data_IF_853926277031
#
_entry.id   IF_853926277031
#
_cell.length_a   1.000
_cell.length_b   1.000
_cell.length_c   1.000
_cell.angle_alpha   90.00
_cell.angle_beta   90.00
_cell.angle_gamma   90.00
#
_symmetry.space_group_name_H-M   'P 1'
#
loop_
_entity.id
_entity.type
_entity.pdbx_description
1 polymer ?
#
# COMPACT_ATOMS: atom_id res chain seq x y z
N UNK A 1 -2.21 -17.76 -22.85
CA UNK A 1 -1.82 -17.22 -21.53
C UNK A 1 -0.75 -18.52 -20.78
N UNK A 2 0.40 -18.09 -20.49
CA UNK A 2 1.20 -19.11 -20.47
C UNK A 2 1.51 -18.93 -18.37
N UNK A 3 0.79 -17.74 -18.02
CA UNK A 3 0.97 -17.42 -16.67
C UNK A 3 0.05 -16.66 -16.20
N UNK A 4 -0.18 -17.38 -14.84
CA UNK A 4 -1.39 -17.06 -14.70
C UNK A 4 -1.25 -16.64 -13.09
N UNK A 5 -1.43 -15.21 -12.84
CA UNK A 5 -1.25 -14.38 -11.60
C UNK A 5 -2.52 -13.98 -10.79
N UNK A 6 -1.65 -14.42 -9.27
CA UNK A 6 -2.48 -15.03 -8.33
C UNK A 6 -2.43 -13.61 -6.99
N UNK A 7 -3.13 -12.95 -7.08
CA UNK A 7 -3.11 -12.01 -6.01
C UNK A 7 -3.73 -12.30 -4.03
N UNK A 8 -2.85 -11.96 -3.60
CA UNK A 8 -3.29 -12.39 -2.15
C UNK A 8 -3.33 -10.95 -1.57
N UNK A 9 -4.50 -11.05 -1.23
CA UNK A 9 -4.95 -9.68 -0.34
C UNK A 9 -5.92 -9.51 0.95
N UNK A 10 -5.33 -8.20 1.90
CA UNK A 10 -6.40 -8.16 2.92
C UNK A 10 -7.69 -7.45 2.53
N UNK A 11 -8.10 -7.39 1.18
CA UNK A 11 -9.11 -6.52 0.38
C UNK A 11 -9.80 -7.17 -0.15
N UNK A 12 -11.48 -6.98 0.38
CA UNK A 12 -12.33 -7.89 -1.05
C UNK A 12 -12.70 -7.20 -2.29
N UNK A 13 -12.35 -5.74 -2.33
CA UNK A 13 -12.59 -4.84 -3.48
C UNK A 13 -11.74 -5.22 -4.44
N UNK A 14 -10.30 -5.96 -4.42
CA UNK A 14 -9.66 -6.36 -5.05
C UNK A 14 -10.01 -7.37 -6.32
N UNK A 15 -11.02 -8.34 -5.54
CA UNK A 15 -11.63 -8.96 -6.53
C UNK A 15 -12.72 -8.33 -7.49
N UNK A 16 -13.36 -7.22 -7.54
CA UNK A 16 -13.82 -6.20 -8.39
C UNK A 16 -13.27 -5.77 -9.43
N UNK A 17 -11.95 -4.97 -8.12
CA UNK A 17 -11.14 -4.64 -9.81
C UNK A 17 -10.22 -5.31 -10.52
N UNK A 18 -9.77 -6.64 -10.43
CA UNK A 18 -9.52 -7.54 -11.01
C UNK A 18 -10.13 -7.78 -12.53
N UNK A 19 -11.51 -7.62 -12.30
CA UNK A 19 -12.40 -7.52 -13.31
C UNK A 19 -12.96 -6.46 -14.03
N UNK A 20 -11.91 -5.43 -14.11
CA UNK A 20 -12.55 -4.32 -14.85
C UNK A 20 -11.85 -4.44 -16.12
N UNK A 21 -11.97 -3.81 -17.16
CA UNK A 21 -12.07 -3.94 -18.35
C UNK A 21 -10.50 -2.64 -18.55
N UNK A 22 -10.44 -1.93 -17.60
CA UNK A 22 -9.26 -0.74 -17.57
C UNK A 22 -7.68 -1.65 -17.32
N UNK A 23 -7.80 -2.77 -16.76
CA UNK A 23 -6.91 -3.78 -15.96
C UNK A 23 -7.03 -5.15 -16.84
N UNK A 24 -6.93 -4.76 -17.82
CA UNK A 24 -6.86 -6.28 -18.81
C UNK A 24 -5.67 -5.83 -20.10
N UNK A 25 -4.82 -6.06 -20.75
CA UNK A 25 -4.24 -6.02 -22.07
C UNK A 25 -3.65 -6.97 -22.81
N UNK A 26 -4.39 -6.17 -24.00
CA UNK A 26 -4.53 -7.55 -24.97
C UNK A 26 -5.84 -8.53 -25.09
N UNK A 27 -6.83 -8.01 -24.20
CA UNK A 27 -7.94 -9.00 -23.51
C UNK A 27 -7.51 -10.16 -22.43
N UNK A 28 -7.00 -10.14 -22.11
CA UNK A 28 -6.01 -11.06 -20.74
C UNK A 28 -6.42 -10.30 -19.47
N UNK A 29 -6.73 -10.58 -18.51
CA UNK A 29 -7.14 -10.10 -17.43
C UNK A 29 -5.38 -10.18 -16.72
N UNK A 30 -4.88 -9.06 -16.16
CA UNK A 30 -3.73 -8.73 -15.53
C UNK A 30 -3.57 -9.90 -14.16
N UNK A 31 -4.44 -9.60 -13.89
CA UNK A 31 -4.58 -10.68 -12.48
C UNK A 31 -5.85 -11.68 -12.80
N UNK A 32 -5.24 -13.43 -12.63
CA UNK A 32 -6.46 -14.38 -13.00
C UNK A 32 -7.62 -14.04 -11.41
N UNK A 33 -6.46 -14.41 -10.37
CA UNK A 33 -7.46 -14.35 -9.78
C UNK A 33 -7.55 -13.73 -8.12
N UNK A 34 -8.08 -13.55 -7.20
CA UNK A 34 -8.09 -12.66 -5.89
C UNK A 34 -8.38 -13.20 -5.07
N UNK A 35 -7.29 -13.92 -3.92
CA UNK A 35 -7.71 -14.32 -2.76
C UNK A 35 -7.71 -13.40 -1.51
N UNK A 36 -8.04 -13.62 -0.54
CA UNK A 36 -8.29 -12.93 0.84
C UNK A 36 -7.30 -13.42 1.74
N UNK A 37 -7.01 -12.20 2.69
CA UNK A 37 -6.23 -13.57 3.29
C UNK A 37 -6.95 -14.57 4.33
N UNK A 38 -7.92 -14.50 4.54
CA UNK A 38 -9.02 -15.51 5.06
C UNK A 38 -9.01 -16.41 4.21
N UNK A 39 -9.09 -16.37 2.98
CA UNK A 39 -9.04 -17.49 1.73
C UNK A 39 -8.16 -18.30 1.78
N UNK A 40 -6.63 -17.55 1.77
CA UNK A 40 -5.83 -18.38 1.68
C UNK A 40 -5.15 -19.17 2.85
N UNK A 41 -5.85 -18.62 3.48
CA UNK A 41 -5.65 -19.32 5.11
C UNK A 41 -6.80 -20.74 4.88
N UNK A 42 -7.77 -20.41 4.68
CA UNK A 42 -8.75 -21.72 4.30
C UNK A 42 -8.10 -22.47 3.38
N UNK A 43 -7.10 -22.59 2.24
CA UNK A 43 -7.05 -22.95 0.98
C UNK A 43 -6.20 -23.65 1.92
N UNK A 44 -4.82 -23.29 2.46
CA UNK A 44 -3.62 -23.82 2.87
C UNK A 44 -3.89 -24.90 4.04
N UNK A 45 -5.59 -24.67 4.60
CA UNK A 45 -5.89 -25.93 5.73
C UNK A 45 -6.49 -26.94 4.81
N UNK A 46 -7.29 -26.66 3.75
CA UNK A 46 -7.70 -27.51 2.53
C UNK A 46 -6.33 -28.45 2.37
N UNK A 47 -5.93 -27.84 1.91
CA UNK A 47 -4.65 -28.51 1.25
C UNK A 47 -3.90 -29.42 2.22
N UNK A 48 -4.38 -29.53 3.06
CA UNK A 48 -3.41 -30.40 4.45
C UNK A 48 -2.09 -30.11 4.89
N UNK A 49 -1.64 -28.32 4.47
CA UNK A 49 -0.37 -27.82 4.36
C UNK A 49 0.08 -27.44 6.23
N UNK A 50 0.96 -28.23 6.73
CA UNK A 50 1.24 -27.93 8.20
C UNK A 50 2.32 -26.59 7.88
N UNK A 51 1.47 -25.71 8.46
CA UNK A 51 2.54 -24.58 8.22
C UNK A 51 3.56 -24.06 8.81
N UNK A 52 3.43 -24.99 10.02
CA UNK A 52 4.48 -24.65 11.30
C UNK A 52 5.58 -25.96 10.74
N UNK A 53 5.43 -26.50 10.19
CA UNK A 53 6.31 -27.86 9.66
C UNK A 53 6.84 -27.61 8.35
N UNK A 54 6.61 -26.37 7.80
CA UNK A 54 7.10 -25.64 6.06
C UNK A 54 8.96 -25.88 6.54
N UNK A 55 9.67 -25.94 5.90
CA UNK A 55 11.35 -25.60 5.99
C UNK A 55 11.06 -24.02 5.92
N UNK A 56 11.93 -23.18 5.94
CA UNK A 56 12.93 -22.41 5.17
C UNK A 56 12.72 -22.41 3.93
N UNK A 57 12.69 -21.35 2.91
CA UNK A 57 13.10 -21.72 1.58
C UNK A 57 13.21 -19.68 1.13
N UNK A 58 13.52 -19.65 0.21
CA UNK A 58 13.78 -18.42 -0.75
C UNK A 58 12.79 -18.32 -1.93
N UNK A 59 12.59 -17.74 -2.32
CA UNK A 59 11.59 -17.48 -3.50
C UNK A 59 12.00 -17.47 -4.72
N UNK A 60 11.44 -18.31 -5.54
CA UNK A 60 11.99 -18.67 -7.02
C UNK A 60 12.33 -17.79 -7.48
N UNK A 61 13.89 -17.78 -8.44
CA UNK A 61 14.51 -16.92 -9.04
C UNK A 61 13.51 -15.94 -10.41
N UNK A 62 12.75 -15.07 -10.09
CA UNK A 62 11.73 -14.02 -10.76
C UNK A 62 12.75 -13.06 -10.93
N UNK A 63 12.29 -12.14 -11.89
CA UNK A 63 12.96 -10.87 -12.22
C UNK A 63 12.71 -9.75 -10.83
N UNK A 64 11.78 -9.92 -9.98
CA UNK A 64 11.46 -9.16 -9.11
C UNK A 64 11.21 -10.42 -7.75
N UNK A 65 12.03 -10.79 -6.93
CA UNK A 65 11.45 -11.51 -5.53
C UNK A 65 11.77 -10.76 -4.54
N UNK A 66 13.18 -9.63 -4.45
CA UNK A 66 13.65 -9.10 -3.13
C UNK A 66 12.27 -7.63 -2.81
N UNK A 67 11.86 -7.37 -1.89
CA UNK A 67 11.12 -6.40 -1.48
C UNK A 67 11.58 -5.24 -0.43
N UNK A 68 11.70 -4.07 -0.48
CA UNK A 68 12.61 -3.41 0.39
C UNK A 68 10.93 -3.29 2.09
N UNK A 69 11.49 -2.94 2.82
CA UNK A 69 10.68 -2.41 4.11
C UNK A 69 10.06 -1.39 3.88
N UNK A 70 10.21 -0.17 2.71
CA UNK A 70 9.24 0.80 2.26
C UNK A 70 7.71 0.53 1.78
N UNK A 71 7.82 -0.98 1.07
CA UNK A 71 6.86 -1.64 0.48
C UNK A 71 5.81 -2.17 1.31
N UNK A 72 6.21 -2.89 2.54
CA UNK A 72 5.72 -3.49 3.59
C UNK A 72 4.74 -2.51 4.54
N UNK A 73 5.28 -1.42 4.36
CA UNK A 73 4.54 -0.39 5.14
C UNK A 73 3.22 -0.01 4.56
N UNK A 74 3.28 -0.39 3.29
CA UNK A 74 1.94 0.05 2.23
C UNK A 74 0.32 -0.31 3.01
N UNK A 75 0.69 -1.23 3.45
CA UNK A 75 -0.51 -2.21 4.34
C UNK A 75 -1.14 -1.03 5.41
N UNK A 76 -0.61 0.32 5.99
CA UNK A 76 -0.74 1.21 6.97
C UNK A 76 -1.04 2.58 6.41
N UNK A 77 -2.43 3.10 6.76
CA UNK A 77 -2.28 4.07 6.65
C UNK A 77 -1.49 5.22 6.65
N UNK A 78 -1.06 6.08 5.97
CA UNK A 78 0.08 6.82 6.05
C UNK A 78 1.39 6.33 5.74
N UNK A 79 1.58 5.05 5.36
CA UNK A 79 2.68 4.07 4.61
C UNK A 79 3.43 4.24 3.42
N UNK A 80 2.29 4.65 2.68
CA UNK A 80 2.92 4.65 1.58
C UNK A 80 3.52 6.43 1.54
N UNK A 81 2.86 7.04 2.16
CA UNK A 81 2.68 8.73 2.01
C UNK A 81 4.77 8.82 2.80
N UNK A 82 4.77 7.87 4.10
CA UNK A 82 6.19 7.41 4.44
C UNK A 82 7.53 7.07 3.15
N UNK A 83 6.82 6.49 2.37
CA UNK A 83 7.97 5.64 1.67
C UNK A 83 8.37 6.73 0.72
N UNK A 84 6.84 7.02 0.24
CA UNK A 84 7.13 8.49 -0.56
C UNK A 84 8.32 9.61 -0.32
N UNK A 85 7.70 9.56 1.02
CA UNK A 85 8.53 11.08 1.53
C UNK A 85 10.19 10.37 1.81
N UNK A 86 10.72 9.19 2.14
CA UNK A 86 11.72 8.60 2.28
C UNK A 86 12.82 9.13 1.20
N UNK A 87 12.05 8.50 -0.10
CA UNK A 87 12.39 8.63 -1.27
C UNK A 87 12.99 9.99 -1.80
N UNK A 88 11.29 10.90 -1.40
CA UNK A 88 11.63 12.34 -2.12
C UNK A 88 12.91 13.07 -1.26
N UNK A 89 13.10 13.03 0.07
CA UNK A 89 14.19 13.44 0.84
C UNK A 89 15.21 13.42 -0.05
N UNK A 90 15.66 12.44 -0.43
CA UNK A 90 17.04 11.44 -1.12
C UNK A 90 16.97 12.53 -2.57
N UNK A 91 15.83 12.29 -3.35
CA UNK A 91 16.21 13.03 -4.29
C UNK A 91 16.40 14.45 -4.58
N UNK A 92 15.61 15.46 -3.46
CA UNK A 92 15.71 16.52 -3.54
C UNK A 92 16.71 16.96 -2.34
N UNK A 93 17.71 16.34 -1.97
CA UNK A 93 18.52 16.62 -1.04
C UNK A 93 19.88 15.98 -1.59
N UNK A 94 20.18 15.14 -2.28
CA UNK A 94 21.19 14.06 -2.29
C UNK A 94 21.28 13.03 -1.42
N UNK A 95 20.76 13.27 0.07
CA UNK A 95 20.86 12.59 0.55
C UNK A 95 20.10 11.63 1.82
N UNK A 96 20.54 10.45 1.89
CA UNK A 96 19.37 9.93 2.99
C UNK A 96 18.61 10.82 4.10
N UNK A 97 17.75 10.43 4.89
CA UNK A 97 16.96 10.60 6.02
C UNK A 97 18.05 9.78 6.82
N UNK A 98 18.59 11.06 8.28
CA UNK A 98 19.02 10.44 9.08
C UNK A 98 18.54 9.00 9.81
N UNK A 99 17.02 9.63 10.26
CA UNK A 99 16.23 8.38 10.56
C UNK A 99 14.76 8.23 9.59
N UNK A 100 14.93 6.96 8.72
CA UNK A 100 13.88 6.85 8.04
C UNK A 100 12.60 6.90 8.58
N UNK A 101 12.25 7.07 9.84
CA UNK A 101 10.72 6.85 10.25
C UNK A 101 10.30 7.87 10.48
N UNK A 102 9.12 8.35 9.64
CA UNK A 102 8.32 9.59 9.33
C UNK A 102 7.07 9.19 10.14
N UNK A 103 7.25 9.50 11.59
CA UNK A 103 6.29 8.87 12.24
C UNK A 103 4.57 9.93 12.45
N UNK A 104 5.24 11.24 11.87
CA UNK A 104 4.04 12.26 11.69
C UNK A 104 2.92 11.93 10.90
N UNK A 105 2.77 11.19 10.04
CA UNK A 105 1.95 10.32 8.89
C UNK A 105 1.23 8.87 9.27
N UNK A 106 1.67 8.67 10.60
CA UNK A 106 1.70 7.10 11.51
C UNK A 106 -0.17 7.07 12.22
N UNK A 107 -0.71 6.56 12.61
CA UNK A 107 -1.62 6.67 13.32
C UNK A 107 -3.03 6.12 12.63
N UNK A 108 -3.84 6.59 13.09
CA UNK A 108 -5.40 6.07 13.21
C UNK A 108 -6.35 7.03 12.78
N UNK A 109 -6.00 8.68 13.36
CA UNK A 109 -6.57 9.59 12.90
C UNK A 109 -7.00 9.61 11.82
N UNK A 110 -7.98 10.33 11.79
CA UNK A 110 -8.86 9.93 9.62
C UNK A 110 -8.39 11.28 9.23
N UNK A 111 -7.63 11.92 9.23
CA UNK A 111 -6.98 12.85 8.73
C UNK A 111 -5.72 13.51 9.23
N UNK A 112 -4.89 12.93 8.99
CA UNK A 112 -3.46 13.77 9.25
C UNK A 112 -2.52 14.63 8.65
N UNK A 113 -1.76 15.56 9.26
CA UNK A 113 -1.35 16.40 8.80
C UNK A 113 0.39 16.47 9.20
N UNK A 114 0.90 16.52 8.17
CA UNK A 114 2.74 17.09 8.54
C UNK A 114 3.29 17.89 7.59
N UNK A 115 4.37 18.49 8.09
CA UNK A 115 5.30 19.36 7.52
C UNK A 115 6.56 19.05 7.37
N UNK A 116 7.21 18.77 6.43
CA UNK A 116 8.62 18.54 6.26
C UNK A 116 9.74 19.58 5.69
N UNK A 117 11.25 19.77 6.53
CA UNK A 117 12.05 20.50 6.00
C UNK A 117 12.76 19.18 4.47
N UNK A 118 13.11 19.39 3.33
CA UNK A 118 13.16 18.68 2.68
C UNK A 118 14.61 19.31 1.67
N UNK A 119 15.62 19.87 2.27
CA UNK A 119 16.74 20.26 1.78
C UNK A 119 16.64 21.90 1.62
N UNK A 120 15.55 22.68 2.72
CA UNK A 120 15.11 23.82 2.58
C UNK A 120 13.78 23.76 1.57
N UNK A 121 13.58 23.10 0.77
CA UNK A 121 11.94 23.21 0.37
C UNK A 121 10.92 22.34 1.69
N UNK A 122 9.76 23.34 1.96
CA UNK A 122 8.92 23.23 3.04
C UNK A 122 7.56 21.66 2.53
N UNK A 123 7.88 20.92 2.51
CA UNK A 123 6.73 20.14 2.11
C UNK A 123 5.37 19.34 2.84
N UNK A 124 4.70 20.29 2.79
CA UNK A 124 3.38 19.92 3.82
C UNK A 124 2.40 18.54 2.81
N UNK A 125 1.96 17.60 3.72
CA UNK A 125 1.29 16.66 3.27
C UNK A 125 0.31 16.11 4.18
N UNK A 126 -0.44 15.61 3.63
CA UNK A 126 -1.83 15.00 4.62
C UNK A 126 -2.28 13.17 4.02
N UNK A 127 -2.66 12.91 4.70
CA UNK A 127 -3.13 11.17 4.98
C UNK A 127 -4.78 11.08 5.29
N UNK A 128 -5.62 11.03 4.50
CA UNK A 128 -6.39 10.51 4.79
C UNK A 128 -7.21 8.98 4.68
N UNK A 129 -8.20 8.08 5.43
CA UNK A 129 -8.55 7.10 5.83
C UNK A 129 -9.88 7.17 5.38
N UNK A 130 -10.88 5.99 4.58
CA UNK A 130 -12.45 6.45 4.51
C UNK A 130 -12.70 7.67 3.69
N UNK A 131 -13.47 7.75 2.94
CA UNK A 131 -14.27 8.62 2.30
C UNK A 131 -14.55 9.47 2.55
N UNK A 132 -15.60 9.66 3.64
CA UNK A 132 -15.86 10.98 4.08
C UNK A 132 -14.74 11.71 5.06
N UNK A 133 -13.35 11.28 5.05
CA UNK A 133 -12.13 12.01 5.33
C UNK A 133 -11.31 12.79 4.14
N UNK A 134 -11.48 11.60 3.37
CA UNK A 134 -10.83 11.91 2.11
C UNK A 134 -11.75 13.10 0.89
N UNK A 135 -13.28 13.22 1.15
CA UNK A 135 -14.05 14.63 0.60
C UNK A 135 -13.70 15.67 1.58
N UNK A 136 -12.91 15.97 2.51
CA UNK A 136 -12.96 16.93 3.11
C UNK A 136 -11.55 17.65 1.92
N UNK A 137 -10.41 16.62 1.91
CA UNK A 137 -9.24 17.19 1.16
C UNK A 137 -9.57 17.27 0.03
N UNK A 138 -10.55 16.52 -0.69
CA UNK A 138 -11.35 17.06 -1.80
C UNK A 138 -11.65 18.73 -2.20
N UNK A 139 -12.70 19.06 -1.10
CA UNK A 139 -13.41 19.98 -1.32
C UNK A 139 -12.53 21.10 -1.14
N UNK A 140 -11.14 20.95 -0.37
CA UNK A 140 -10.04 21.78 -0.40
C UNK A 140 -9.23 21.92 -1.77
N UNK A 141 -9.32 20.64 -2.55
CA UNK A 141 -8.49 21.25 -3.67
C UNK A 141 -9.61 21.85 -4.85
N UNK A 142 -10.75 21.23 -4.80
CA UNK A 142 -12.35 22.29 -5.41
C UNK A 142 -11.99 23.63 -5.11
N UNK A 143 -11.56 24.07 -4.12
CA UNK A 143 -12.22 25.49 -3.66
C UNK A 143 -10.82 26.07 -3.50
N UNK A 144 -9.39 25.66 -4.39
CA UNK A 144 -8.31 26.15 -4.50
C UNK A 144 -7.54 26.14 -3.13
N UNK A 145 -7.86 25.73 -2.36
CA UNK A 145 -7.35 26.07 -0.32
C UNK A 145 -6.41 25.13 -0.12
N UNK A 146 -6.06 23.83 -0.90
CA UNK A 146 -5.04 22.83 -0.06
C UNK A 146 -4.49 23.54 -0.10
N UNK A 147 -3.16 23.22 0.82
CA UNK A 147 -2.00 23.58 1.05
C UNK A 147 -1.16 22.59 0.90
N UNK A 148 -1.47 21.20 0.14
CA UNK A 148 -0.96 20.00 0.59
C UNK A 148 -0.27 20.13 -0.87
N UNK A 149 1.12 19.31 -0.92
CA UNK A 149 1.88 18.86 -1.94
C UNK A 149 1.50 17.37 -2.24
N UNK A 150 1.44 16.72 -1.17
CA UNK A 150 1.12 15.02 -1.61
C UNK A 150 0.31 15.14 -0.64
N UNK A 151 -0.92 14.17 -1.30
CA UNK A 151 -2.35 13.63 -0.48
C UNK A 151 -2.09 12.00 -0.76
N UNK A 152 -2.11 11.30 0.28
CA UNK A 152 -2.40 9.72 0.57
C UNK A 152 -4.01 9.52 0.98
N UNK A 153 -4.56 8.66 0.00
CA UNK A 153 -6.11 8.37 0.45
C UNK A 153 -6.07 7.18 0.48
N UNK A 154 -6.47 6.42 1.54
CA UNK A 154 -6.85 4.84 1.63
C UNK A 154 -8.39 4.88 2.10
N UNK A 155 -8.64 3.75 1.34
CA UNK A 155 -10.52 3.14 1.18
C UNK A 155 -10.65 2.92 2.96
N UNK A 156 -10.08 1.79 3.61
CA UNK A 156 -10.39 1.53 4.55
C UNK A 156 -9.69 2.24 5.57
N UNK A 157 -10.32 2.49 6.75
CA UNK A 157 -9.79 3.20 8.12
C UNK A 157 -8.43 2.09 8.73
N UNK A 158 -7.44 3.06 8.71
CA UNK A 158 -6.06 2.37 9.63
C UNK A 158 -5.33 1.68 8.36
N UNK A 159 -5.68 1.50 7.06
CA UNK A 159 -5.38 1.30 5.80
C UNK A 159 -5.68 -0.77 5.63
N UNK A 160 -4.88 -1.12 4.64
CA UNK A 160 -5.17 -2.38 4.31
C UNK A 160 -5.19 -3.74 5.40
N UNK A 161 -4.26 -3.02 6.65
CA UNK A 161 -4.67 -3.66 7.68
C UNK A 161 -5.59 -4.18 7.91
N UNK A 162 -6.78 -3.05 8.41
CA UNK A 162 -8.17 -3.01 8.22
C UNK A 162 -9.03 -3.74 7.13
N UNK A 163 -8.93 -3.75 5.90
CA UNK A 163 -9.55 -4.59 4.77
C UNK A 163 -10.12 -5.64 5.35
N UNK A 164 -11.52 -5.75 4.27
CA UNK A 164 -12.62 -6.82 4.28
C UNK A 164 -12.24 -8.31 4.27
N UNK A 165 -10.60 -8.25 4.02
CA UNK A 165 -10.47 -9.48 3.92
C UNK A 165 -9.43 -10.16 5.07
N UNK A 166 -9.04 -9.39 5.68
CA UNK A 166 -8.68 -10.43 7.11
C UNK A 166 -9.96 -10.72 7.95
N UNK A 167 -9.07 -11.70 9.08
CA UNK A 167 -9.42 -12.20 10.13
C UNK A 167 -10.51 -11.41 11.03
N UNK A 168 -11.43 -11.94 11.47
CA UNK A 168 -12.68 -10.96 12.34
C UNK A 168 -12.07 -10.98 13.42
N UNK A 169 -12.19 -10.12 14.14
CA UNK A 169 -11.84 -10.09 15.18
C UNK A 169 -13.22 -10.17 16.15
N UNK A 170 -12.86 -11.32 17.25
CA UNK A 170 -14.37 -12.06 18.27
C UNK A 170 -14.27 -10.74 18.97
N UNK A 171 -15.27 -10.21 19.85
CA UNK A 171 -15.50 -9.62 20.98
C UNK A 171 -14.96 -9.75 22.16
N UNK A 172 -15.07 -11.08 22.00
CA UNK A 172 -13.95 -11.79 23.37
C UNK A 172 -12.82 -11.43 23.85
N UNK A 173 -12.14 -10.84 22.79
CA UNK A 173 -10.64 -10.46 23.08
C UNK A 173 -10.73 -9.61 24.01
N UNK A 174 -11.73 -8.25 24.39
CA UNK A 174 -11.22 -6.84 24.60
C UNK A 174 -10.65 -7.27 25.75
N UNK A 175 -9.73 -6.47 26.12
CA UNK A 175 -8.79 -6.19 26.75
C UNK A 175 -9.68 -5.06 28.08
N UNK A 176 -10.81 -3.94 27.76
CA UNK A 176 -11.16 -3.41 28.59
C UNK A 176 -12.78 -2.88 27.66
N UNK A 177 -13.34 -2.61 28.60
CA UNK A 177 -15.02 -2.31 27.87
C UNK A 177 -14.94 -1.07 27.10
N UNK A 178 -13.84 -0.29 27.48
CA UNK A 178 -13.80 1.34 26.71
C UNK A 178 -12.62 1.19 25.97
N UNK A 179 -12.19 0.45 25.88
CA UNK A 179 -11.12 0.04 24.39
C UNK A 179 -11.95 0.18 23.13
N UNK A 180 -11.63 0.72 22.26
CA UNK A 180 -12.20 0.31 20.59
C UNK A 180 -11.29 -0.93 20.15
N UNK A 181 -12.04 -2.30 20.10
CA UNK A 181 -11.24 -3.07 20.13
C UNK A 181 -10.83 -2.88 18.55
N UNK A 182 -11.09 -2.66 17.74
CA UNK A 182 -11.03 -2.79 16.24
C UNK A 182 -9.58 -1.90 16.01
N UNK A 183 -9.64 -0.57 16.70
CA UNK A 183 -8.51 0.34 16.79
C UNK A 183 -7.16 -0.48 17.28
N UNK A 184 -7.33 -1.34 18.45
CA UNK A 184 -6.44 -1.54 18.77
C UNK A 184 -5.84 -3.11 17.89
N UNK A 185 -6.83 -3.53 17.10
CA UNK A 185 -5.80 -3.97 16.21
C UNK A 185 -5.51 -4.04 14.96
N UNK A 186 -6.34 -2.86 14.46
CA UNK A 186 -5.41 -2.05 13.49
C UNK A 186 -3.95 -1.75 13.81
N UNK A 187 -4.01 -1.06 14.82
CA UNK A 187 -2.77 -0.81 15.88
C UNK A 187 -1.58 -1.69 15.62
N UNK A 188 -2.06 -3.26 16.17
CA UNK A 188 -1.07 -4.20 16.65
C UNK A 188 -0.53 -4.73 14.80
N UNK A 189 -1.65 -4.63 14.29
CA UNK A 189 -1.42 -4.95 12.80
C UNK A 189 -0.63 -3.77 11.90
N UNK A 190 -0.71 -2.78 12.27
CA UNK A 190 0.07 -1.69 11.93
C UNK A 190 1.61 -1.97 12.28
N UNK A 191 1.97 -2.06 13.38
CA UNK A 191 3.06 -2.47 14.14
C UNK A 191 3.79 -3.43 13.71
N UNK A 192 3.18 -4.38 13.17
CA UNK A 192 3.88 -5.84 12.74
C UNK A 192 4.82 -5.09 11.42
N UNK A 193 3.61 -4.74 10.50
CA UNK A 193 4.24 -4.01 9.46
C UNK A 193 5.97 -3.14 9.38
N UNK A 194 5.53 -1.79 10.84
CA UNK A 194 6.30 -1.08 11.19
C UNK A 194 7.74 -2.05 11.50
N UNK A 195 7.27 -2.94 12.45
CA UNK A 195 8.58 -3.98 12.95
C UNK A 195 9.10 -4.92 11.63
N UNK A 196 8.48 -5.50 10.78
CA UNK A 196 9.20 -5.75 9.31
C UNK A 196 9.88 -5.17 8.77
N UNK A 197 9.47 -3.70 8.31
CA UNK A 197 10.12 -2.47 8.11
C UNK A 197 11.74 -2.43 8.69
N UNK A 198 11.41 -2.23 10.11
CA UNK A 198 12.84 -2.03 10.65
C UNK A 198 14.03 -3.62 10.96
N UNK A 199 13.63 -4.34 10.51
CA UNK A 199 14.23 -5.72 10.24
C UNK A 199 14.47 -5.79 9.00
N UNK A 200 14.19 -5.07 7.87
CA UNK A 200 14.46 -4.91 6.51
C UNK A 200 16.09 -4.33 6.58
N UNK A 201 16.72 -5.23 5.40
CA UNK A 201 18.52 -4.72 5.48
C UNK A 201 18.21 -3.54 4.25
N UNK A 202 17.18 -3.64 3.47
CA UNK A 202 16.74 -2.42 2.77
C UNK A 202 15.57 -2.11 3.31
N UNK A 203 15.54 -0.94 3.75
CA UNK A 203 14.33 -0.53 3.90
C UNK A 203 13.56 1.11 2.86
N UNK A 204 13.78 1.40 1.80
CA UNK A 204 14.22 2.51 0.93
C UNK A 204 14.05 1.68 -0.59
N UNK A 205 12.66 2.14 -1.09
CA UNK A 205 12.26 1.75 -2.26
C UNK A 205 13.22 2.00 -3.47
N UNK A 206 14.07 3.08 -3.57
CA UNK A 206 15.06 3.62 -4.50
C UNK A 206 16.31 3.04 -4.18
N UNK A 207 16.53 1.81 -3.44
CA UNK A 207 17.56 0.97 -3.10
C UNK A 207 17.35 -0.63 -3.40
N UNK A 208 15.98 -0.61 -3.98
CA UNK A 208 16.02 -2.03 -4.75
C UNK A 208 16.91 -2.13 -6.08
N UNK A 209 17.79 -3.09 -5.81
CA UNK A 209 18.65 -3.80 -6.78
C UNK A 209 17.96 -4.15 -7.74
N UNK A 210 17.01 -4.79 -7.74
CA UNK A 210 15.70 -5.72 -8.66
C UNK A 210 15.13 -4.36 -9.51
N UNK A 211 14.51 -3.21 -8.53
CA UNK A 211 13.70 -2.31 -9.42
C UNK A 211 14.80 -1.68 -10.44
N UNK A 212 15.92 -1.06 -9.71
CA UNK A 212 17.31 -0.49 -10.40
C UNK A 212 17.06 -0.77 -11.53
N UNK A 213 17.59 -2.45 -11.71
CA UNK A 213 18.26 -3.04 -12.99
C UNK A 213 16.46 -4.07 -13.84
N UNK A 214 15.22 -3.42 -13.62
CA UNK A 214 14.22 -3.47 -13.93
C UNK A 214 14.08 -2.26 -14.86
N UNK A 215 14.19 -1.00 -14.42
CA UNK A 215 14.00 0.04 -14.73
C UNK A 215 15.55 0.52 -16.03
N UNK A 216 16.82 0.01 -15.06
CA UNK A 216 18.00 0.15 -16.27
C UNK A 216 17.82 -0.76 -17.43
N UNK A 217 17.23 -1.69 -17.95
CA UNK A 217 17.37 -2.62 -18.66
C UNK A 217 16.26 -3.27 -19.33
N UNK A 218 15.28 -2.26 -18.85
CA UNK A 218 13.82 -2.57 -19.09
C UNK A 218 12.94 -1.90 -19.37
N UNK A 219 12.37 -0.62 -18.59
CA UNK A 219 11.22 0.02 -18.31
C UNK A 219 11.80 1.79 -18.55
N UNK A 220 13.10 1.52 -18.31
CA UNK A 220 13.98 3.16 -19.11
C UNK A 220 14.08 3.70 -17.73
N UNK A 221 14.21 5.24 -17.84
CA UNK A 221 13.73 6.15 -16.65
C UNK A 221 12.06 5.77 -16.09
N UNK A 222 12.28 6.48 -15.06
CA UNK A 222 11.02 6.64 -14.12
C UNK A 222 10.47 7.49 -14.67
N UNK A 223 8.54 7.74 -15.10
CA UNK A 223 7.90 8.01 -16.01
C UNK A 223 8.21 7.94 -17.56
N UNK A 224 9.35 7.49 -17.80
CA UNK A 224 9.33 6.91 -19.54
C UNK A 224 8.13 6.66 -19.84
N UNK A 225 7.73 6.50 -21.47
CA UNK A 225 7.19 6.16 -22.22
C UNK A 225 6.76 5.05 -21.89
N UNK A 226 7.58 4.00 -22.31
CA UNK A 226 7.41 2.65 -21.73
C UNK A 226 6.95 2.48 -20.15
N UNK A 227 7.41 3.21 -18.99
CA UNK A 227 7.34 2.56 -17.88
C UNK A 227 5.86 3.27 -17.47
N UNK A 228 5.52 4.35 -18.09
CA UNK A 228 4.13 5.07 -18.17
C UNK A 228 2.96 4.18 -18.74
N UNK A 229 3.00 3.18 -20.09
CA UNK A 229 2.28 2.30 -20.75
C UNK A 229 2.43 1.15 -19.94
N UNK A 230 3.50 0.50 -19.11
CA UNK A 230 3.28 -0.88 -18.64
C UNK A 230 2.53 -0.46 -17.16
N UNK A 231 3.15 1.06 -16.54
CA UNK A 231 3.43 0.60 -15.20
C UNK A 231 1.37 1.42 -14.32
N UNK A 232 1.15 2.15 -15.35
CA UNK A 232 -0.21 3.28 -15.37
C UNK A 232 -1.09 2.58 -15.83
N UNK A 233 -2.19 2.73 -15.51
CA UNK A 233 -3.76 3.03 -16.09
C UNK A 233 -4.38 3.93 -16.47
N UNK A 234 -5.55 4.25 -17.17
CA UNK A 234 -6.06 4.93 -17.43
C UNK A 234 -8.08 4.51 -16.88
N UNK A 235 -8.60 5.06 -16.40
CA UNK A 235 -9.50 5.02 -15.95
C UNK A 235 -10.86 5.61 -16.81
N UNK A 236 -11.71 4.80 -17.27
CA UNK A 236 -12.99 5.37 -17.90
C UNK A 236 -13.65 6.08 -17.21
N UNK A 237 -14.02 7.81 -17.61
CA UNK A 237 -14.62 9.06 -17.16
C UNK A 237 -16.15 8.59 -17.26
N UNK A 238 -16.50 7.87 -17.88
CA UNK A 238 -17.81 7.66 -18.59
C UNK A 238 -18.83 6.82 -17.61
N UNK A 239 -18.11 6.36 -16.67
CA UNK A 239 -19.01 5.73 -15.62
C UNK A 239 -20.81 6.13 -15.49
N UNK A 240 -21.43 5.43 -15.44
CA UNK A 240 -22.59 5.86 -14.75
C UNK A 240 -22.82 6.25 -13.89
N UNK A 241 -23.14 7.94 -13.45
CA UNK A 241 -23.52 8.51 -12.41
C UNK A 241 -24.30 7.33 -11.61
N UNK A 242 -23.96 7.11 -10.11
CA UNK A 242 -24.91 6.67 -9.62
C UNK A 242 -26.39 7.58 -9.45
N UNK A 243 -27.21 7.66 -10.06
CA UNK A 243 -28.30 8.23 -10.07
C UNK A 243 -28.81 7.44 -8.28
N UNK A 244 -29.19 8.65 -7.73
CA UNK A 244 -29.82 8.41 -6.01
C UNK A 244 -31.27 7.88 -6.09
#
# INVERSE_FOLDING_TARGET
>A
KDIVSVSIMPCTAKKYEAQREELKTDGLADVDAVLTTRELGRLIRRAGIMWNRLPEEEFDNGVVGEYSGAVVIFGASGGVMEAALRTAAKKLTGKELDDPEITGVRGLDGIKEATYNLGGAEVRVAVAHGMKNAKVLLDEIRAGKSPYQFIEIMGCPGGCVAGGGQPYVKPCFLPNEDDDILDTYKAKRASALYKEDRMKKNRLSHENKQIIELYDNFLGEPNSHKAHELLHTSYNTDRKKFTD
#
